data_IF_324771751853
#
_entry.id   IF_324771751853
#
_cell.length_a   1.000
_cell.length_b   1.000
_cell.length_c   1.000
_cell.angle_alpha   90.00
_cell.angle_beta   90.00
_cell.angle_gamma   90.00
#
_symmetry.space_group_name_H-M   'P 1'
#
loop_
_entity.id
_entity.type
_entity.pdbx_description
1 polymer ?
#
# COMPACT_ATOMS: atom_id res chain seq x y z
N UNK A 1 5.33 18.50 23.79
CA UNK A 1 5.12 19.39 22.18
C UNK A 1 5.11 18.02 21.20
N UNK A 2 5.45 17.00 21.08
CA UNK A 2 5.43 16.01 20.14
C UNK A 2 4.05 15.55 19.84
N UNK A 3 2.91 15.50 21.02
CA UNK A 3 1.51 15.25 20.65
C UNK A 3 0.83 16.17 19.77
N UNK A 4 0.89 17.76 20.14
CA UNK A 4 -0.31 17.97 19.03
C UNK A 4 -0.62 17.78 17.73
N UNK A 5 0.78 17.59 16.90
CA UNK A 5 0.42 17.37 15.73
C UNK A 5 -0.13 15.71 15.38
N UNK A 6 0.43 14.59 16.25
CA UNK A 6 -0.92 13.89 15.89
C UNK A 6 -1.90 13.58 16.34
N UNK A 7 -2.28 14.80 17.76
CA UNK A 7 -3.75 14.62 17.55
C UNK A 7 -4.34 15.00 16.54
N UNK A 8 -4.00 16.42 16.06
CA UNK A 8 -3.97 17.16 14.74
C UNK A 8 -4.41 16.30 13.15
N UNK A 9 -3.27 15.62 13.34
CA UNK A 9 -3.43 14.23 12.05
C UNK A 9 -4.95 13.03 12.51
N UNK A 10 -4.65 12.79 13.88
CA UNK A 10 -5.95 11.27 14.06
C UNK A 10 -7.06 12.41 14.06
N UNK A 11 -7.18 13.42 14.44
CA UNK A 11 -8.97 14.08 14.35
C UNK A 11 -8.80 14.30 12.57
N UNK A 12 -8.25 15.01 12.58
CA UNK A 12 -8.47 14.61 10.60
C UNK A 12 -8.68 13.57 9.99
N UNK A 13 -7.90 12.61 10.44
CA UNK A 13 -8.05 10.99 9.58
C UNK A 13 -9.40 10.89 10.26
N UNK A 14 -10.36 10.99 11.77
CA UNK A 14 -11.35 10.55 12.24
C UNK A 14 -12.18 11.52 11.69
N UNK A 15 -12.69 12.16 11.11
CA UNK A 15 -13.08 13.11 10.50
C UNK A 15 -13.18 12.78 8.70
N UNK A 16 -12.52 11.74 8.43
CA UNK A 16 -12.43 11.30 7.05
C UNK A 16 -12.94 9.50 7.48
N UNK A 17 -12.91 9.54 8.34
CA UNK A 17 -13.17 8.02 8.70
C UNK A 17 -14.67 8.48 8.99
N UNK A 18 -15.56 9.29 9.33
CA UNK A 18 -16.56 9.62 9.88
C UNK A 18 -17.32 9.56 8.83
N UNK A 19 -17.36 9.79 7.70
CA UNK A 19 -18.53 10.06 6.82
C UNK A 19 -19.38 8.72 6.25
N UNK A 20 -18.45 7.73 6.11
CA UNK A 20 -19.32 6.08 5.53
C UNK A 20 -18.13 5.20 5.81
N UNK A 21 -18.46 4.65 7.32
CA UNK A 21 -17.94 3.00 7.09
C UNK A 21 -18.58 2.10 6.85
N UNK A 22 -19.77 2.29 6.09
CA UNK A 22 -20.59 0.98 5.59
C UNK A 22 -20.03 0.50 3.75
N UNK A 23 -19.10 1.38 3.53
CA UNK A 23 -18.34 1.28 1.91
C UNK A 23 -17.09 1.02 1.90
N UNK A 24 -17.29 0.09 1.13
CA UNK A 24 -16.08 -1.51 0.94
C UNK A 24 -15.28 -0.35 0.46
N UNK A 25 -14.34 0.39 1.17
CA UNK A 25 -13.50 1.34 0.66
C UNK A 25 -12.23 0.33 0.32
N UNK A 26 -12.38 -0.83 0.07
CA UNK A 26 -11.23 -1.69 -0.87
C UNK A 26 -11.78 -1.31 -2.44
N UNK A 27 -10.28 -0.79 -2.35
CA UNK A 27 -10.34 -0.48 -4.21
C UNK A 27 -10.38 -1.77 -4.85
N UNK A 28 -11.18 -2.11 -5.59
CA UNK A 28 -11.61 -3.69 -6.32
C UNK A 28 -10.94 -2.95 -7.53
N UNK A 29 -9.65 -3.91 -8.18
CA UNK A 29 -9.37 -4.41 -8.94
C UNK A 29 -9.75 -5.79 -9.96
N UNK A 30 -10.61 -5.87 -10.38
CA UNK A 30 -11.32 -6.69 -11.44
C UNK A 30 -9.99 -7.86 -12.31
N UNK A 31 -9.11 -6.62 -12.69
CA UNK A 31 -8.14 -7.22 -13.33
C UNK A 31 -7.10 -8.12 -12.40
N UNK A 32 -6.51 -7.47 -11.38
CA UNK A 32 -5.61 -8.18 -10.87
C UNK A 32 -6.69 -9.53 -9.82
N UNK A 33 -7.44 -9.53 -9.72
CA UNK A 33 -8.14 -10.78 -9.35
C UNK A 33 -8.01 -11.66 -10.44
N UNK A 34 -8.53 -11.35 -11.69
CA UNK A 34 -8.60 -12.31 -13.47
C UNK A 34 -6.73 -12.41 -13.34
N UNK A 35 -6.07 -12.05 -13.02
CA UNK A 35 -4.16 -11.77 -12.92
C UNK A 35 -4.16 -12.94 -11.89
N UNK A 36 -4.26 -12.91 -10.54
CA UNK A 36 -4.09 -13.81 -9.90
C UNK A 36 -4.75 -15.14 -9.75
N UNK A 37 -5.94 -15.44 -10.65
CA UNK A 37 -6.01 -16.83 -11.10
C UNK A 37 -5.63 -17.52 -12.04
N UNK A 38 -5.15 -16.29 -13.25
CA UNK A 38 -4.25 -16.99 -14.45
C UNK A 38 -2.73 -17.53 -13.75
N UNK A 39 -2.40 -16.41 -13.05
CA UNK A 39 -0.80 -16.64 -12.30
C UNK A 39 -0.81 -18.34 -11.69
N UNK A 40 -1.89 -18.06 -10.52
CA UNK A 40 -2.08 -19.66 -9.63
C UNK A 40 -2.60 -20.56 -10.39
N UNK A 41 -2.68 -20.69 -11.86
CA UNK A 41 -3.02 -22.22 -12.79
C UNK A 41 -1.45 -22.18 -13.55
N UNK A 42 -0.95 -21.01 -13.37
CA UNK A 42 0.28 -21.19 -14.50
C UNK A 42 1.42 -21.80 -12.97
N UNK A 43 1.12 -21.44 -11.81
CA UNK A 43 2.46 -22.51 -11.26
C UNK A 43 1.96 -23.29 -11.10
N UNK A 44 0.87 -24.16 -10.85
CA UNK A 44 0.69 -25.69 -10.81
C UNK A 44 1.41 -26.17 -12.11
N UNK A 45 1.76 -25.72 -13.63
CA UNK A 45 2.24 -26.22 -14.57
C UNK A 45 3.87 -26.03 -14.55
N UNK A 46 3.80 -24.80 -13.51
CA UNK A 46 5.55 -24.41 -13.59
C UNK A 46 6.18 -25.10 -12.76
N UNK A 47 5.35 -26.47 -11.60
CA UNK A 47 5.47 -26.93 -10.46
C UNK A 47 6.67 -28.27 -11.36
N UNK A 48 5.15 -28.27 -12.17
CA UNK A 48 5.52 -30.01 -13.06
C UNK A 48 7.30 -29.76 -13.86
N UNK A 49 7.05 -28.42 -14.30
CA UNK A 49 8.57 -28.45 -14.81
C UNK A 49 9.83 -28.26 -14.10
N UNK A 50 9.49 -27.70 -12.76
CA UNK A 50 10.55 -27.67 -11.94
C UNK A 50 11.05 -28.90 -11.54
N UNK A 51 10.47 -29.94 -11.37
CA UNK A 51 10.77 -31.40 -10.98
C UNK A 51 11.81 -31.93 -11.92
N UNK A 52 11.41 -31.28 -13.33
CA UNK A 52 12.49 -31.93 -14.50
C UNK A 52 14.05 -31.03 -14.54
N UNK A 53 13.85 -30.21 -13.76
CA UNK A 53 15.41 -28.87 -13.83
C UNK A 53 16.28 -30.17 -12.74
N UNK A 54 17.43 -30.03 -12.82
CA UNK A 54 18.48 -30.35 -12.35
C UNK A 54 19.15 -29.78 -11.06
N UNK A 55 18.71 -30.37 -9.44
CA UNK A 55 18.81 -29.83 -8.35
C UNK A 55 19.79 -28.20 -7.84
N UNK A 56 20.87 -27.90 -8.90
CA UNK A 56 21.25 -26.50 -8.82
C UNK A 56 20.38 -25.25 -9.54
N UNK A 57 19.87 -25.53 -10.67
CA UNK A 57 19.12 -24.93 -11.19
C UNK A 57 17.99 -24.48 -10.62
N UNK A 58 17.35 -25.80 -10.35
CA UNK A 58 15.79 -25.55 -9.23
C UNK A 58 16.15 -24.77 -8.07
N UNK A 59 17.36 -24.83 -7.37
CA UNK A 59 17.59 -24.17 -6.09
C UNK A 59 17.66 -22.64 -6.77
N UNK A 60 18.51 -22.74 -7.58
CA UNK A 60 19.17 -21.00 -7.93
C UNK A 60 17.60 -20.51 -8.38
N UNK A 61 16.37 -20.94 -9.29
CA UNK A 61 15.15 -20.84 -9.66
C UNK A 61 14.40 -20.45 -8.37
N UNK A 62 14.12 -21.50 -7.52
CA UNK A 62 13.45 -21.14 -5.90
C UNK A 62 14.20 -19.88 -5.39
N UNK A 63 15.56 -19.44 -5.36
CA UNK A 63 16.11 -18.39 -4.07
C UNK A 63 15.32 -17.46 -5.18
N UNK A 64 15.76 -17.17 -6.94
CA UNK A 64 15.22 -16.09 -7.25
C UNK A 64 13.45 -15.58 -7.05
N UNK A 65 13.25 -16.33 -7.02
CA UNK A 65 11.88 -16.49 -7.10
C UNK A 65 11.54 -15.52 -5.55
N UNK A 66 11.55 -16.27 -4.53
CA UNK A 66 11.80 -15.89 -3.36
C UNK A 66 12.14 -14.72 -3.28
N UNK A 67 13.27 -13.83 -3.51
CA UNK A 67 13.45 -12.49 -3.85
C UNK A 67 12.86 -11.64 -4.50
N UNK A 68 12.37 -12.23 -5.87
CA UNK A 68 11.36 -11.52 -6.84
C UNK A 68 9.95 -10.69 -5.52
N UNK A 69 9.72 -12.07 -4.88
CA UNK A 69 8.65 -11.93 -4.54
C UNK A 69 8.39 -10.85 -3.30
N UNK A 70 9.80 -10.82 -2.33
CA UNK A 70 10.32 -10.15 -1.03
C UNK A 70 9.84 -8.75 -2.05
N UNK A 71 10.59 -8.72 -2.93
CA UNK A 71 11.13 -7.14 -3.31
C UNK A 71 10.06 -6.82 -4.18
N UNK A 72 8.52 -7.37 -4.49
CA UNK A 72 7.45 -6.98 -4.90
C UNK A 72 6.40 -6.80 -4.02
N UNK A 73 7.11 -7.71 -2.90
CA UNK A 73 6.13 -6.84 -1.43
C UNK A 73 6.44 -6.22 -0.97
N UNK A 74 8.00 -5.35 -0.71
CA UNK A 74 8.28 -4.09 -0.18
C UNK A 74 7.63 -3.00 -1.17
N UNK A 75 7.39 -3.55 -2.36
CA UNK A 75 7.31 -2.27 -4.09
C UNK A 75 5.98 -1.58 -3.11
N UNK A 76 5.03 -2.58 -3.03
CA UNK A 76 3.38 -2.66 -2.50
C UNK A 76 3.61 -1.74 -1.36
N UNK A 77 4.20 -2.05 -0.75
CA UNK A 77 4.53 -1.43 0.70
C UNK A 77 4.87 0.15 0.74
N UNK A 78 6.11 0.26 0.06
CA UNK A 78 5.87 1.49 -0.43
C UNK A 78 5.23 2.80 -1.62
N UNK A 79 4.48 1.68 -2.15
CA UNK A 79 3.54 2.41 -3.28
C UNK A 79 2.64 2.68 -2.09
N UNK A 80 2.22 1.79 -1.07
CA UNK A 80 0.88 2.17 -0.02
C UNK A 80 1.39 3.35 0.62
N UNK A 81 2.30 3.41 1.07
CA UNK A 81 2.74 4.89 1.93
C UNK A 81 3.01 5.70 1.01
N UNK A 82 3.70 5.84 -0.43
CA UNK A 82 3.69 7.10 -0.96
C UNK A 82 1.66 7.41 -1.16
N UNK A 83 1.06 6.42 -1.66
CA UNK A 83 0.12 7.10 -1.43
C UNK A 83 -1.00 8.12 -0.61
N UNK A 84 0.08 7.77 0.70
CA UNK A 84 -0.69 8.69 2.11
C UNK A 84 0.29 10.05 1.72
N UNK A 85 1.30 10.18 1.05
CA UNK A 85 2.27 11.00 1.06
C UNK A 85 1.67 11.79 -0.28
N UNK A 86 0.92 11.42 -1.46
CA UNK A 86 0.32 12.05 -2.30
C UNK A 86 -0.73 12.83 -2.13
N UNK A 87 -1.74 12.15 -1.12
CA UNK A 87 -2.60 12.32 -0.49
C UNK A 87 -2.73 13.93 0.38
N UNK A 88 -1.62 14.41 1.03
CA UNK A 88 -1.42 14.92 2.18
C UNK A 88 -0.48 16.19 0.84
N UNK A 89 0.49 15.75 -0.39
CA UNK A 89 0.66 17.42 -0.84
C UNK A 89 -0.37 17.36 -1.68
N UNK A 90 -1.29 17.11 -2.14
CA UNK A 90 -3.00 17.09 -3.21
C UNK A 90 -3.19 17.97 -1.66
N UNK A 91 -3.82 17.86 -0.35
CA UNK A 91 -4.59 18.28 0.29
C UNK A 91 -4.35 19.34 0.89
N UNK A 92 -2.74 19.84 0.73
CA UNK A 92 -1.61 20.86 0.77
C UNK A 92 -1.64 21.84 -0.09
N UNK A 93 -1.58 21.44 -1.50
CA UNK A 93 -1.54 22.22 -2.34
C UNK A 93 -3.10 22.46 -2.58
N UNK A 94 -4.08 21.91 -2.11
CA UNK A 94 -5.24 22.29 -2.56
C UNK A 94 -5.94 23.72 -1.07
N UNK A 95 -4.84 23.84 -0.23
CA UNK A 95 -5.05 24.92 1.07
C UNK A 95 -6.25 23.87 2.23
N UNK A 96 -6.34 22.91 2.01
CA UNK A 96 -7.11 22.34 3.09
C UNK A 96 -6.47 21.68 4.42
N UNK A 97 -5.52 21.80 4.46
CA UNK A 97 -4.20 21.70 5.47
C UNK A 97 -3.64 22.70 6.10
N UNK A 98 -3.67 23.99 5.01
CA UNK A 98 -3.79 24.96 6.15
C UNK A 98 -4.44 25.99 7.18
N UNK A 99 -5.71 25.39 7.94
CA UNK A 99 -6.13 25.80 8.34
C UNK A 99 -5.78 25.41 10.03
N UNK A 100 -4.99 24.00 9.71
CA UNK A 100 -4.59 23.54 10.99
C UNK A 100 -3.98 24.43 12.34
N UNK A 101 -2.67 25.18 11.09
CA UNK A 101 -1.71 26.07 11.94
C UNK A 101 -2.68 27.45 12.35
N UNK A 102 -3.16 28.02 11.46
CA UNK A 102 -3.90 29.40 11.95
C UNK A 102 -4.49 29.27 13.62
N UNK A 103 -4.98 28.85 14.06
CA UNK A 103 -5.52 28.52 15.29
C UNK A 103 -4.26 28.76 16.78
N UNK A 104 -3.36 28.56 15.98
CA UNK A 104 -2.08 29.22 17.05
C UNK A 104 -1.74 29.90 17.37
N UNK A 105 -2.52 31.00 16.59
CA UNK A 105 -2.20 32.36 16.57
C UNK A 105 -2.89 33.45 17.01
N UNK A 106 -4.33 33.19 18.34
CA UNK A 106 -5.06 34.07 18.69
C UNK A 106 -4.65 33.49 20.47
N UNK A 107 -3.56 33.13 20.63
CA UNK A 107 -3.03 32.82 22.20
C UNK A 107 -1.75 33.54 22.64
N UNK A 108 -1.95 34.91 22.11
CA UNK A 108 -1.00 35.89 22.60
C UNK A 108 -1.82 36.70 23.04
#
# INVERSE_FOLDING_TARGET
>A
MENEVWEKIAQFLNQLRGEQLSRASSIRMPELAEKQKQTEKLMEDCRAILESIPEAGRQLLVQWQEQTEEVSCLQEQKSYLQGYVDCIYLLSGLGLLEKLTRNQSKLV
#
